data_IF_559340901408
#
_entry.id   IF_559340901408
#
_cell.length_a   1.000
_cell.length_b   1.000
_cell.length_c   1.000
_cell.angle_alpha   90.00
_cell.angle_beta   90.00
_cell.angle_gamma   90.00
#
_symmetry.space_group_name_H-M   'P 1'
#
loop_
_entity.id
_entity.type
_entity.pdbx_description
1 polymer ?
#
# COMPACT_ATOMS: atom_id res chain seq x y z
N UNK A 1 -3.54 57.01 -48.57
CA UNK A 1 -2.73 56.10 -48.09
C UNK A 1 -2.50 56.36 -46.71
N UNK A 2 -3.17 55.64 -46.27
CA UNK A 2 -2.60 55.17 -44.28
C UNK A 2 -3.58 54.16 -43.61
N UNK A 3 -3.03 53.23 -43.96
CA UNK A 3 -3.61 51.91 -43.52
C UNK A 3 -3.12 50.62 -43.86
N UNK A 4 -1.80 50.04 -44.04
CA UNK A 4 -0.83 49.12 -44.01
C UNK A 4 -0.33 48.85 -43.23
N UNK A 5 0.23 50.04 -41.89
CA UNK A 5 1.13 49.80 -40.76
C UNK A 5 0.66 49.16 -39.73
N UNK A 6 -0.90 49.54 -39.79
CA UNK A 6 -1.53 49.18 -38.08
C UNK A 6 -1.98 47.48 -38.24
N UNK A 7 -2.19 47.03 -39.20
CA UNK A 7 -2.42 45.30 -39.63
C UNK A 7 -1.22 44.46 -38.87
N UNK A 8 -0.33 45.07 -39.37
CA UNK A 8 1.38 44.39 -38.78
C UNK A 8 1.50 44.27 -37.92
N UNK A 9 1.14 45.05 -37.03
CA UNK A 9 1.73 45.52 -35.13
C UNK A 9 0.78 44.67 -34.44
N UNK A 10 -0.58 44.50 -34.67
CA UNK A 10 -1.32 43.35 -33.89
C UNK A 10 -1.46 42.37 -34.02
N UNK A 11 -0.62 41.87 -35.27
CA UNK A 11 -0.59 39.93 -36.05
C UNK A 11 0.80 39.54 -34.82
N UNK A 12 1.81 40.38 -34.31
CA UNK A 12 2.93 40.44 -34.06
C UNK A 12 2.41 40.66 -32.94
N UNK A 13 1.73 41.50 -31.98
CA UNK A 13 1.71 41.57 -30.67
C UNK A 13 0.65 40.53 -30.10
N UNK A 14 -0.16 40.06 -31.09
CA UNK A 14 -0.80 38.58 -30.85
C UNK A 14 -0.02 37.31 -30.46
N UNK A 15 1.20 36.99 -31.33
CA UNK A 15 1.90 36.21 -31.64
C UNK A 15 3.24 35.97 -30.11
N UNK A 16 3.45 36.95 -29.72
CA UNK A 16 4.04 37.21 -28.83
C UNK A 16 3.53 37.24 -27.25
N UNK A 17 2.19 37.17 -27.03
CA UNK A 17 1.42 37.46 -26.13
C UNK A 17 1.04 35.95 -25.97
N UNK A 18 0.89 35.08 -26.82
CA UNK A 18 0.86 34.00 -27.55
C UNK A 18 1.68 32.67 -26.52
N UNK A 19 2.64 33.79 -27.08
CA UNK A 19 4.20 32.77 -26.90
C UNK A 19 4.18 32.89 -25.16
N UNK A 20 4.39 34.38 -24.72
CA UNK A 20 4.11 34.35 -23.50
C UNK A 20 3.35 33.42 -22.11
N UNK A 21 2.27 33.03 -22.88
CA UNK A 21 1.31 32.18 -21.96
C UNK A 21 1.40 30.55 -22.07
N UNK A 22 2.34 30.42 -23.48
CA UNK A 22 2.70 28.89 -23.56
C UNK A 22 3.48 28.52 -22.82
N UNK A 23 4.54 29.71 -22.51
CA UNK A 23 5.68 29.64 -21.97
C UNK A 23 5.18 29.07 -19.83
N UNK A 24 4.38 29.94 -19.51
CA UNK A 24 3.74 29.82 -18.20
C UNK A 24 3.41 28.55 -17.76
N UNK A 25 2.68 27.98 -18.95
CA UNK A 25 2.03 26.39 -18.56
C UNK A 25 3.09 25.28 -18.35
N UNK A 26 4.53 25.40 -19.20
CA UNK A 26 5.56 24.64 -19.22
C UNK A 26 6.50 25.18 -17.86
N UNK A 27 6.16 26.19 -17.22
CA UNK A 27 6.90 26.45 -16.11
C UNK A 27 7.07 26.16 -14.99
N UNK A 28 5.81 25.64 -14.57
CA UNK A 28 5.22 25.12 -13.48
C UNK A 28 5.62 23.51 -13.06
N UNK A 29 6.12 22.94 -13.92
CA UNK A 29 6.48 21.44 -14.18
C UNK A 29 8.18 21.42 -14.54
N UNK A 30 9.15 21.77 -13.71
CA UNK A 30 10.40 21.46 -13.99
C UNK A 30 11.69 22.40 -13.33
N UNK A 31 11.72 22.02 -11.97
CA UNK A 31 12.54 22.54 -11.50
C UNK A 31 12.74 21.92 -9.54
N UNK A 32 13.28 20.72 -9.47
CA UNK A 32 15.13 20.57 -9.88
C UNK A 32 15.42 19.40 -10.61
N UNK A 33 16.39 20.06 -11.18
CA UNK A 33 17.22 18.88 -12.44
C UNK A 33 18.00 18.09 -11.32
N UNK A 34 17.81 16.69 -11.06
CA UNK A 34 19.29 15.65 -11.15
C UNK A 34 18.65 14.95 -12.41
N UNK A 35 19.73 15.02 -13.25
CA UNK A 35 19.44 13.87 -14.09
C UNK A 35 19.00 12.58 -14.19
N UNK A 36 17.54 12.35 -14.46
CA UNK A 36 16.41 11.41 -14.33
C UNK A 36 17.54 10.59 -15.28
N UNK A 37 18.58 10.06 -14.60
CA UNK A 37 19.56 8.25 -15.37
C UNK A 37 17.68 7.91 -15.14
N UNK A 38 16.88 7.80 -16.47
CA UNK A 38 16.12 6.45 -17.14
C UNK A 38 16.83 5.39 -17.22
N UNK A 39 18.15 5.10 -16.53
CA UNK A 39 18.24 3.69 -15.88
C UNK A 39 17.02 2.68 -16.46
N UNK A 40 16.63 2.60 -17.26
CA UNK A 40 15.72 1.23 -17.34
C UNK A 40 15.85 0.76 -15.75
N UNK A 41 15.24 0.69 -14.87
CA UNK A 41 15.56 0.09 -13.62
C UNK A 41 15.12 -1.19 -13.47
N UNK A 42 15.93 -2.01 -14.13
CA UNK A 42 15.34 -3.54 -14.63
C UNK A 42 14.34 -4.07 -13.42
N UNK A 43 13.46 -4.48 -13.24
CA UNK A 43 12.61 -5.21 -12.46
C UNK A 43 12.44 -4.85 -11.24
N UNK A 44 12.94 -3.99 -10.38
CA UNK A 44 13.52 -3.76 -9.07
C UNK A 44 12.27 -3.35 -8.53
N UNK A 45 11.15 -3.36 -8.57
CA UNK A 45 9.53 -3.55 -7.85
C UNK A 45 9.82 -4.45 -7.37
N UNK A 46 8.78 -3.96 -5.82
CA UNK A 46 8.45 -5.37 -5.28
C UNK A 46 7.65 -6.59 -5.81
N UNK A 47 7.55 -7.57 -5.49
CA UNK A 47 6.52 -8.51 -6.18
C UNK A 47 5.66 -8.49 -4.85
N UNK A 48 4.30 -8.53 -5.38
CA UNK A 48 3.05 -8.49 -4.06
C UNK A 48 3.59 -10.20 -3.51
N UNK A 49 3.17 -10.63 -2.61
CA UNK A 49 2.77 -11.53 -1.63
C UNK A 49 1.95 -12.06 -1.67
N UNK A 50 1.20 -13.00 -1.86
CA UNK A 50 -0.58 -13.76 -1.13
C UNK A 50 -0.59 -14.63 -0.29
N UNK A 51 -1.59 -14.45 0.45
CA UNK A 51 -2.14 -15.00 1.77
C UNK A 51 -2.67 -16.47 0.86
N UNK A 52 -2.79 -17.38 1.05
CA UNK A 52 -2.96 -18.54 0.84
C UNK A 52 -4.26 -18.88 1.82
N UNK A 53 -4.11 -19.05 2.66
CA UNK A 53 -5.54 -19.65 3.74
C UNK A 53 -5.54 -18.48 4.82
N UNK A 54 -6.46 -18.64 5.47
CA UNK A 54 -6.64 -18.04 6.92
C UNK A 54 -7.47 -19.16 7.29
N UNK A 55 -6.70 -19.69 8.56
CA UNK A 55 -7.87 -20.56 9.74
C UNK A 55 -8.20 -19.29 10.70
N UNK A 56 -9.62 -19.26 11.04
CA UNK A 56 -9.93 -18.39 12.21
C UNK A 56 -10.98 -19.50 13.08
N UNK A 57 -11.09 -20.34 14.42
CA UNK A 57 -11.90 -20.45 15.06
C UNK A 57 -13.00 -19.77 15.54
N UNK A 58 -14.03 -19.71 15.98
CA UNK A 58 -15.26 -19.48 16.44
C UNK A 58 -14.15 -19.22 18.18
N UNK A 59 -13.96 -20.64 18.46
CA UNK A 59 -13.58 -21.02 19.76
C UNK A 59 -12.16 -20.11 20.10
N UNK A 60 -11.48 -19.81 19.32
CA UNK A 60 -10.19 -18.76 19.23
C UNK A 60 -10.29 -17.48 19.33
N UNK A 61 -11.27 -16.94 19.23
CA UNK A 61 -12.15 -15.81 19.41
C UNK A 61 -12.87 -15.43 20.77
N UNK A 62 -13.24 -16.17 21.46
CA UNK A 62 -14.32 -16.08 22.38
C UNK A 62 -13.28 -16.55 23.82
N UNK A 63 -12.48 -17.45 23.66
CA UNK A 63 -11.27 -17.73 24.37
C UNK A 63 -10.30 -16.73 25.94
N UNK A 64 -10.84 -15.30 25.37
CA UNK A 64 -10.02 -14.44 26.08
C UNK A 64 -10.33 -12.90 25.12
N UNK A 65 -9.29 -12.51 25.75
CA UNK A 65 -9.22 -10.72 25.49
C UNK A 65 -8.24 -10.56 23.90
N UNK A 66 -8.15 -11.45 23.49
CA UNK A 66 -7.08 -12.00 21.87
C UNK A 66 -7.92 -12.88 21.23
N UNK A 67 -8.03 -12.49 20.14
CA UNK A 67 -8.65 -13.23 19.36
C UNK A 67 -7.43 -14.04 17.93
N UNK A 68 -7.24 -15.42 18.10
CA UNK A 68 -6.46 -15.95 17.27
C UNK A 68 -6.36 -16.86 15.87
N UNK A 69 -5.50 -16.20 15.18
CA UNK A 69 -5.85 -17.51 13.45
C UNK A 69 -4.42 -17.80 13.59
N UNK A 70 -4.80 -18.25 11.99
CA UNK A 70 -3.21 -18.80 11.64
C UNK A 70 -3.60 -18.33 10.53
N UNK A 71 -2.28 -18.19 9.75
CA UNK A 71 -2.26 -18.33 8.18
C UNK A 71 -1.69 -18.74 7.68
N UNK A 72 -1.49 -18.90 6.13
CA UNK A 72 -0.38 -19.38 5.15
C UNK A 72 -0.07 -18.49 3.94
N UNK A 73 1.00 -18.18 4.20
CA UNK A 73 1.28 -17.23 2.90
C UNK A 73 2.90 -17.47 2.15
N UNK A 74 2.73 -16.82 0.90
CA UNK A 74 3.78 -16.94 -0.28
C UNK A 74 4.60 -15.85 -0.13
N UNK A 75 6.12 -15.70 0.55
CA UNK A 75 6.61 -14.47 -0.11
C UNK A 75 7.56 -14.65 -1.49
N UNK A 76 7.27 -13.54 -2.19
CA UNK A 76 7.38 -13.12 -3.50
C UNK A 76 8.31 -12.14 -4.03
N UNK A 77 9.53 -12.75 -4.59
CA UNK A 77 10.88 -12.10 -5.30
C UNK A 77 11.97 -12.23 -4.03
N UNK A 78 13.24 -11.50 -4.46
CA UNK A 78 14.25 -11.30 -3.58
C UNK A 78 14.50 -9.95 -3.07
N UNK A 79 15.35 -10.29 -1.20
CA UNK A 79 15.66 -9.41 -0.94
C UNK A 79 14.14 -8.08 -0.55
N UNK A 80 13.05 -9.15 -0.22
CA UNK A 80 11.89 -7.72 0.15
C UNK A 80 11.67 -8.24 1.65
N UNK A 81 11.44 -7.30 2.51
CA UNK A 81 10.67 -7.26 3.61
C UNK A 81 9.28 -7.38 3.63
N UNK A 82 8.82 -7.82 4.53
CA UNK A 82 6.88 -8.63 4.38
C UNK A 82 6.50 -7.78 5.59
N UNK A 83 5.55 -6.66 5.32
CA UNK A 83 4.85 -6.44 6.91
C UNK A 83 3.34 -7.00 6.71
N UNK A 84 2.40 -7.83 7.40
CA UNK A 84 1.41 -8.06 7.19
C UNK A 84 0.79 -6.93 8.54
N UNK A 85 -0.42 -7.01 8.14
CA UNK A 85 -1.74 -5.91 9.09
C UNK A 85 -2.73 -6.40 8.72
N UNK A 86 -3.75 -6.18 9.56
CA UNK A 86 -5.48 -6.59 9.55
C UNK A 86 -6.22 -4.97 9.14
N UNK A 87 -7.35 -5.23 8.87
CA UNK A 87 -8.29 -4.39 8.49
C UNK A 87 -9.60 -5.13 8.90
N UNK A 88 -10.31 -4.33 9.90
CA UNK A 88 -11.74 -4.83 9.84
C UNK A 88 -12.98 -4.63 8.37
N UNK A 89 -14.10 -4.36 8.29
CA UNK A 89 -14.93 -4.22 7.17
C UNK A 89 -14.82 -2.80 7.32
N UNK A 90 -14.77 -1.90 8.06
CA UNK A 90 -14.92 -0.69 7.97
C UNK A 90 -13.41 -0.40 7.69
N UNK A 91 -12.31 -0.88 6.76
CA UNK A 91 -10.81 -0.30 7.00
C UNK A 91 -10.23 0.13 7.95
N UNK A 92 -10.55 0.00 9.16
CA UNK A 92 -10.13 0.59 10.30
C UNK A 92 -8.86 -0.42 10.34
N UNK A 93 -7.07 -0.22 10.89
CA UNK A 93 -6.30 -1.08 11.43
C UNK A 93 -6.64 -1.41 12.44
N UNK A 94 -6.44 -2.75 12.51
CA UNK A 94 -6.31 -3.64 13.60
C UNK A 94 -4.72 -3.34 14.32
N UNK A 95 -4.65 -3.60 15.52
CA UNK A 95 -3.39 -3.72 16.12
C UNK A 95 -3.11 -5.36 16.13
N UNK A 96 -2.46 -5.95 15.63
CA UNK A 96 -1.66 -7.20 15.06
C UNK A 96 -0.19 -7.56 15.71
N UNK A 97 -0.55 -8.75 16.50
CA UNK A 97 1.03 -9.37 16.68
C UNK A 97 0.89 -10.80 15.96
N UNK A 98 2.16 -10.99 16.03
CA UNK A 98 2.61 -12.39 15.11
C UNK A 98 3.05 -12.91 15.49
N UNK A 99 3.54 -14.32 16.22
CA UNK A 99 4.47 -15.12 16.57
C UNK A 99 5.67 -15.72 15.58
N UNK A 100 5.09 -16.15 14.62
CA UNK A 100 6.85 -15.60 13.75
C UNK A 100 7.38 -14.57 13.53
N UNK A 101 7.24 -13.75 14.43
CA UNK A 101 8.00 -12.79 14.65
C UNK A 101 7.98 -12.51 16.14
N UNK A 102 9.11 -12.10 17.01
CA UNK A 102 8.87 -11.62 18.17
C UNK A 102 8.80 -9.81 18.22
N UNK A 103 7.95 -9.59 17.39
CA UNK A 103 7.99 -7.91 17.40
C UNK A 103 6.44 -7.88 17.40
N UNK A 104 6.12 -7.43 18.10
CA UNK A 104 4.70 -6.52 18.01
C UNK A 104 4.84 -5.24 17.42
N UNK A 105 4.14 -5.01 16.16
CA UNK A 105 3.97 -3.97 15.53
C UNK A 105 2.40 -3.04 14.74
N UNK A 106 2.51 -2.47 15.58
CA UNK A 106 1.04 -1.36 14.99
C UNK A 106 1.91 -0.55 13.66
N UNK A 107 1.05 0.01 12.85
CA UNK A 107 -0.22 -0.43 12.27
C UNK A 107 0.12 -2.57 11.79
N UNK A 108 1.24 -2.59 11.51
CA UNK A 108 1.58 -4.14 11.31
C UNK A 108 2.73 -4.67 11.97
N UNK A 109 2.99 -6.35 11.75
CA UNK A 109 4.14 -7.39 12.15
C UNK A 109 4.64 -7.63 11.07
N UNK A 110 6.29 -7.39 10.84
CA UNK A 110 6.89 -8.33 10.14
C UNK A 110 7.42 -9.54 10.02
N UNK A 111 7.37 -10.01 8.75
CA UNK A 111 7.26 -11.63 8.43
C UNK A 111 8.62 -12.30 8.55
N UNK A 112 8.99 -13.05 8.52
CA UNK A 112 10.06 -14.16 8.30
C UNK A 112 9.97 -14.66 6.92
N UNK A 113 10.32 -14.80 5.79
CA UNK A 113 9.85 -15.39 4.78
C UNK A 113 10.27 -16.90 4.59
N UNK A 114 10.90 -17.25 5.84
CA UNK A 114 11.14 -18.78 6.11
C UNK A 114 10.08 -19.68 7.01
N UNK A 115 9.34 -18.38 7.06
CA UNK A 115 8.01 -19.16 8.28
C UNK A 115 6.89 -18.70 7.46
N UNK A 116 6.72 -19.09 6.33
CA UNK A 116 5.59 -19.29 5.19
C UNK A 116 4.43 -19.74 5.88
N UNK A 117 4.42 -20.53 6.73
CA UNK A 117 3.23 -21.95 7.05
C UNK A 117 2.51 -21.55 8.65
N UNK A 118 1.59 -21.69 8.42
CA UNK A 118 1.14 -22.07 10.20
C UNK A 118 1.50 -20.89 10.84
N UNK A 119 1.45 -19.77 10.39
CA UNK A 119 2.05 -18.35 10.94
C UNK A 119 0.81 -17.75 11.79
N UNK A 120 1.26 -17.62 13.06
CA UNK A 120 -0.24 -17.25 14.26
C UNK A 120 0.34 -16.11 14.52
N UNK A 121 -1.23 -15.59 14.31
CA UNK A 121 -1.79 -14.15 14.48
C UNK A 121 -2.60 -14.00 15.84
N UNK A 122 -2.50 -12.70 16.60
CA UNK A 122 -3.78 -12.28 17.39
C UNK A 122 -3.73 -11.18 17.19
N UNK A 123 -5.26 -10.70 17.27
CA UNK A 123 -5.40 -9.77 17.55
C UNK A 123 -6.19 -8.86 18.99
N UNK A 124 -5.95 -8.01 19.34
CA UNK A 124 -6.93 -7.50 20.72
C UNK A 124 -8.82 -6.75 20.71
N UNK A 125 -9.09 -7.37 20.59
CA UNK A 125 -10.47 -7.11 20.81
C UNK A 125 -11.28 -6.47 21.72
N UNK A 126 -10.78 -5.43 21.99
CA UNK A 126 -11.16 -4.44 23.43
C UNK A 126 -12.67 -4.42 23.34
N UNK A 127 -13.26 -4.65 24.28
CA UNK A 127 -14.53 -4.03 24.58
C UNK A 127 -15.62 -4.18 23.36
N UNK A 128 -15.85 -6.02 23.08
CA UNK A 128 -17.00 -6.18 22.25
C UNK A 128 -17.12 -7.92 22.03
N UNK A 129 -17.92 -8.74 23.13
CA UNK A 129 -18.36 -9.85 22.81
C UNK A 129 -18.52 -10.14 21.35
N UNK A 130 -19.10 -9.48 20.55
CA UNK A 130 -19.99 -9.80 18.83
C UNK A 130 -19.08 -9.34 17.82
N UNK A 131 -17.57 -9.49 18.11
CA UNK A 131 -16.73 -9.03 16.79
C UNK A 131 -16.40 -10.36 16.82
N UNK A 132 -16.18 -11.29 16.62
CA UNK A 132 -15.87 -12.61 16.14
C UNK A 132 -16.56 -13.27 15.20
N UNK A 133 -17.97 -12.36 15.06
CA UNK A 133 -18.57 -12.95 13.72
C UNK A 133 -18.21 -12.05 12.33
N UNK A 134 -17.72 -10.79 13.05
CA UNK A 134 -17.09 -9.85 11.71
C UNK A 134 -16.34 -9.93 10.79
N UNK A 135 -16.17 -9.35 9.45
CA UNK A 135 -15.42 -9.41 8.60
C UNK A 135 -14.34 -8.82 8.50
N UNK A 136 -13.03 -9.29 8.63
CA UNK A 136 -11.90 -9.01 8.31
C UNK A 136 -10.92 -9.14 7.53
N UNK A 137 -9.73 -8.70 7.37
CA UNK A 137 -9.14 -8.51 5.70
C UNK A 137 -7.73 -8.44 6.33
N UNK A 138 -6.99 -9.34 5.73
CA UNK A 138 -5.51 -9.77 6.19
C UNK A 138 -4.99 -9.14 4.84
N UNK A 139 -3.72 -8.57 5.06
CA UNK A 139 -3.09 -7.93 4.09
C UNK A 139 -1.31 -8.24 3.92
N UNK A 140 -0.92 -8.17 3.48
CA UNK A 140 1.11 -8.42 3.37
C UNK A 140 1.00 -7.00 2.19
N UNK A 141 2.24 -5.99 3.04
CA UNK A 141 3.06 -4.98 2.15
C UNK A 141 4.25 -6.05 1.64
N UNK A 142 4.73 -6.07 0.32
CA UNK A 142 6.14 -6.63 0.20
C UNK A 142 6.73 -5.16 -0.34
N UNK A 143 7.75 -4.89 0.55
CA UNK A 143 8.65 -3.44 0.42
C UNK A 143 10.11 -3.48 0.06
N UNK A 144 10.39 -3.52 -0.97
CA UNK A 144 11.90 -3.10 -1.68
C UNK A 144 11.85 -1.87 -2.00
N UNK A 145 13.39 -1.11 -1.72
CA UNK A 145 13.99 -0.03 -2.45
C UNK A 145 13.01 1.25 -2.22
N UNK A 146 12.38 1.00 -0.64
CA UNK A 146 11.00 2.40 -0.55
C UNK A 146 9.71 2.29 -1.32
N UNK A 147 9.97 1.16 -2.36
CA UNK A 147 8.48 0.70 -2.82
C UNK A 147 7.75 0.10 -1.67
N UNK A 148 6.25 0.05 -2.47
CA UNK A 148 5.24 -1.12 -1.58
C UNK A 148 4.18 -0.84 -2.16
N UNK A 149 3.89 -2.53 -2.80
CA UNK A 149 3.48 -3.14 -3.18
C UNK A 149 2.45 -4.34 -2.04
N UNK A 150 0.85 -4.06 -2.11
CA UNK A 150 0.14 -4.31 -1.34
C UNK A 150 -0.81 -5.64 -2.04
N UNK A 151 -0.59 -6.62 -0.94
CA UNK A 151 -1.33 -7.75 -1.70
C UNK A 151 -3.08 -7.91 -1.63
N UNK A 152 -3.70 -8.10 -2.16
CA UNK A 152 -5.30 -9.00 -2.34
C UNK A 152 -5.47 -8.82 -0.64
N UNK A 153 -6.28 -8.12 -0.37
CA UNK A 153 -6.75 -8.43 0.78
C UNK A 153 -7.98 -10.12 0.87
N UNK A 154 -6.77 -10.85 1.92
CA UNK A 154 -7.90 -12.29 2.41
C UNK A 154 -8.72 -12.04 3.20
N UNK A 155 -9.92 -11.83 2.67
CA UNK A 155 -11.40 -11.86 3.67
C UNK A 155 -10.98 -13.52 4.68
N UNK A 156 -11.85 -12.94 5.61
CA UNK A 156 -11.89 -13.67 6.68
C UNK A 156 -12.69 -13.26 8.38
N UNK A 157 -13.21 -14.47 9.03
CA UNK A 157 -13.85 -14.30 10.25
C UNK A 157 -13.65 -15.21 11.46
N UNK A 158 -14.00 -15.10 12.16
CA UNK A 158 -14.04 -16.39 13.27
C UNK A 158 -15.91 -16.72 13.73
N UNK A 159 -16.09 -17.41 12.77
CA UNK A 159 -17.04 -18.05 12.16
C UNK A 159 -17.37 -19.21 13.15
N UNK A 160 -18.63 -19.69 13.28
CA UNK A 160 -19.21 -20.93 13.41
C UNK A 160 -19.01 -22.17 12.90
#
# INVERSE_FOLDING_TARGET
>A
MKNKKQIMVYGLFGLILGLILGIIVTTTLTTTGDAIKITAQGNNAPLPAYIINVNAQYQDCVAGDKAYFTFDWVPKGEDQRYKVYLKDASANLMELKVTSSDNVGFPGAYLDPKMNKDVRGYVILEGYDNKCSDTYYLYIDSIKNNQIVTSQGYKFGWNE
#
